data_IF_851493708771
#
_entry.id   IF_851493708771
#
_cell.length_a   1.000
_cell.length_b   1.000
_cell.length_c   1.000
_cell.angle_alpha   90.00
_cell.angle_beta   90.00
_cell.angle_gamma   90.00
#
_symmetry.space_group_name_H-M   'P 1'
#
loop_
_entity.id
_entity.type
_entity.pdbx_description
1 polymer ?
#
# COMPACT_ATOMS: atom_id res chain seq x y z
N UNK A 1 -56.55 -20.13 -10.11
CA UNK A 1 -55.01 -20.11 -9.68
C UNK A 1 -55.10 -18.35 -9.99
N UNK A 2 -56.18 -17.71 -9.13
CA UNK A 2 -56.27 -16.37 -9.07
C UNK A 2 -55.51 -15.10 -7.96
N UNK A 3 -54.99 -16.29 -6.94
CA UNK A 3 -54.59 -16.17 -5.27
C UNK A 3 -53.34 -15.56 -6.04
N UNK A 4 -52.40 -16.20 -6.68
CA UNK A 4 -50.90 -15.98 -7.23
C UNK A 4 -50.98 -14.83 -7.87
N UNK A 5 -51.45 -14.44 -8.52
CA UNK A 5 -51.47 -12.91 -9.44
C UNK A 5 -51.58 -11.86 -8.46
N UNK A 6 -52.32 -11.95 -7.29
CA UNK A 6 -52.43 -10.55 -6.45
C UNK A 6 -50.98 -10.62 -5.72
N UNK A 7 -50.59 -11.35 -5.27
CA UNK A 7 -49.45 -11.30 -4.56
C UNK A 7 -48.09 -10.90 -5.10
N UNK A 8 -48.21 -11.01 -6.25
CA UNK A 8 -47.31 -10.31 -7.33
C UNK A 8 -47.34 -8.61 -7.57
N UNK A 9 -48.59 -8.72 -7.67
CA UNK A 9 -48.71 -7.13 -7.81
C UNK A 9 -48.64 -6.24 -6.64
N UNK A 10 -48.75 -6.92 -5.68
CA UNK A 10 -49.05 -6.17 -3.99
C UNK A 10 -47.48 -5.79 -3.89
N UNK A 11 -46.36 -6.76 -4.55
CA UNK A 11 -44.83 -6.44 -4.38
C UNK A 11 -43.96 -5.09 -5.27
N UNK A 12 -45.17 -4.68 -5.76
CA UNK A 12 -44.88 -3.39 -6.73
C UNK A 12 -44.97 -2.31 -6.83
N UNK A 13 -45.45 -1.62 -5.76
CA UNK A 13 -45.89 -0.52 -5.59
C UNK A 13 -45.29 0.42 -4.37
N UNK A 14 -43.89 0.25 -3.59
CA UNK A 14 -43.07 0.76 -2.60
C UNK A 14 -41.79 0.84 -2.95
N UNK A 15 -41.36 1.22 -3.88
CA UNK A 15 -40.48 1.95 -4.60
C UNK A 15 -40.43 3.61 -4.36
N UNK A 16 -40.55 4.07 -3.41
CA UNK A 16 -39.57 5.49 -2.64
C UNK A 16 -38.58 5.27 -2.81
N UNK A 17 -37.75 6.74 -3.66
CA UNK A 17 -36.64 6.46 -4.47
C UNK A 17 -35.61 7.05 -2.73
N UNK A 18 -34.84 5.84 -2.58
CA UNK A 18 -33.59 5.67 -2.14
C UNK A 18 -32.70 6.55 -2.25
N UNK A 19 -32.44 7.17 -0.88
CA UNK A 19 -31.18 8.12 -1.25
C UNK A 19 -30.01 8.02 -1.52
N UNK A 20 -29.38 7.86 -2.66
CA UNK A 20 -28.04 7.76 -3.26
C UNK A 20 -27.07 7.26 -2.16
N UNK A 21 -26.07 6.24 -2.82
CA UNK A 21 -24.53 6.11 -1.83
C UNK A 21 -24.47 7.27 -1.84
N UNK A 22 -24.09 7.91 -0.76
CA UNK A 22 -23.18 9.23 -0.13
C UNK A 22 -22.23 7.67 0.23
N UNK A 23 -20.83 8.28 -0.51
CA UNK A 23 -19.90 7.74 -0.73
C UNK A 23 -18.70 8.64 0.26
N UNK A 24 -19.45 8.51 1.25
CA UNK A 24 -18.74 8.96 2.93
C UNK A 24 -17.28 8.38 2.18
N UNK A 25 -16.37 9.25 1.86
CA UNK A 25 -14.16 8.70 1.83
C UNK A 25 -14.59 8.86 3.53
N UNK A 26 -14.84 7.66 3.95
CA UNK A 26 -14.10 7.58 5.41
C UNK A 26 -12.82 7.52 4.93
N UNK A 27 -11.87 8.35 5.66
CA UNK A 27 -10.62 8.76 5.60
C UNK A 27 -10.07 8.02 6.86
N UNK A 28 -10.02 6.70 6.70
CA UNK A 28 -9.79 5.21 7.77
C UNK A 28 -8.50 6.08 8.13
N UNK A 29 -8.36 6.50 9.39
CA UNK A 29 -6.77 6.42 10.13
C UNK A 29 -5.91 5.35 9.37
N UNK A 30 -4.66 5.62 8.84
CA UNK A 30 -4.26 4.67 8.40
C UNK A 30 -3.29 3.83 9.23
N UNK A 31 -3.50 2.91 9.75
CA UNK A 31 -3.13 1.91 10.99
C UNK A 31 -1.28 1.85 10.20
N UNK A 32 -0.38 2.04 11.26
CA UNK A 32 0.59 2.16 11.17
C UNK A 32 1.06 1.20 12.36
N UNK A 33 1.84 -0.08 11.50
CA UNK A 33 2.44 -0.97 12.26
C UNK A 33 3.50 -0.73 13.02
N UNK A 34 3.85 -1.32 14.19
CA UNK A 34 4.78 -1.21 15.19
C UNK A 34 6.14 -1.43 14.34
N UNK A 35 6.48 -1.79 13.56
CA UNK A 35 7.59 -1.89 13.06
C UNK A 35 8.34 -0.55 11.84
N UNK A 36 7.16 0.12 11.75
CA UNK A 36 7.31 1.51 10.74
C UNK A 36 7.90 2.67 12.16
N UNK A 37 7.63 2.51 12.94
CA UNK A 37 8.25 3.42 14.24
C UNK A 37 9.10 4.23 13.74
N UNK A 38 9.79 5.36 13.78
CA UNK A 38 10.73 5.88 13.36
C UNK A 38 11.42 5.74 12.41
N UNK A 39 10.78 5.50 11.52
CA UNK A 39 11.11 4.96 9.75
C UNK A 39 10.17 5.87 9.00
N UNK A 40 11.06 6.68 8.01
CA UNK A 40 10.38 7.17 7.14
C UNK A 40 10.50 6.44 5.63
N UNK A 41 8.86 6.08 5.24
CA UNK A 41 8.82 5.48 3.88
C UNK A 41 9.64 6.71 2.22
N UNK A 42 10.27 6.25 1.65
CA UNK A 42 11.18 6.58 0.71
C UNK A 42 10.90 5.52 -0.19
N UNK A 43 10.23 6.25 -1.26
CA UNK A 43 9.98 5.28 -2.65
C UNK A 43 10.30 6.12 -3.91
N UNK A 44 10.62 5.19 -4.98
CA UNK A 44 11.19 5.85 -6.36
C UNK A 44 10.94 4.88 -7.23
N UNK A 45 10.28 5.23 -8.65
CA UNK A 45 9.62 4.25 -9.58
C UNK A 45 11.69 3.94 -10.58
N UNK A 46 11.35 2.64 -10.31
CA UNK A 46 13.08 2.24 -11.34
C UNK A 46 12.65 1.60 -12.09
N UNK A 47 13.38 0.83 -12.78
CA UNK A 47 13.86 -0.30 -13.79
C UNK A 47 13.51 -1.22 -13.24
N UNK A 48 13.09 -2.50 -13.37
CA UNK A 48 12.73 -3.83 -13.13
C UNK A 48 13.93 -4.50 -13.18
N UNK A 49 15.38 -3.89 -13.86
CA UNK A 49 16.40 -4.72 -13.86
C UNK A 49 17.45 -4.38 -12.36
N UNK A 50 16.55 -3.48 -11.85
CA UNK A 50 17.26 -2.59 -10.34
C UNK A 50 16.73 -4.13 -9.41
N UNK A 51 15.44 -4.30 -9.28
CA UNK A 51 15.11 -5.15 -8.63
C UNK A 51 15.86 -6.57 -8.58
N UNK A 52 15.74 -6.90 -9.81
CA UNK A 52 16.28 -8.03 -10.31
C UNK A 52 17.81 -8.50 -9.78
N UNK A 53 18.80 -7.13 -10.06
CA UNK A 53 19.90 -6.85 -9.54
C UNK A 53 20.23 -7.40 -7.94
N UNK A 54 18.86 -6.07 -7.04
CA UNK A 54 19.27 -6.36 -5.72
C UNK A 54 19.01 -7.78 -5.08
N UNK A 55 17.61 -8.48 -5.91
CA UNK A 55 17.26 -9.59 -5.47
C UNK A 55 18.76 -10.98 -5.50
N UNK A 56 19.47 -10.69 -7.31
CA UNK A 56 20.86 -11.61 -6.97
C UNK A 56 21.89 -11.05 -5.89
N UNK A 57 21.41 -10.17 -4.91
CA UNK A 57 22.96 -9.77 -3.79
C UNK A 57 22.13 -10.20 -2.63
N UNK A 58 20.81 -10.16 -2.86
CA UNK A 58 20.14 -10.58 -1.50
C UNK A 58 20.53 -12.09 -1.57
N UNK A 59 20.21 -12.67 -2.15
CA UNK A 59 20.61 -14.67 -2.51
C UNK A 59 22.32 -14.84 -2.26
N UNK A 60 23.39 -13.77 -2.23
CA UNK A 60 24.11 -13.89 -2.28
C UNK A 60 24.91 -13.66 -0.98
N UNK A 61 24.32 -12.64 -0.48
CA UNK A 61 24.66 -11.82 1.12
C UNK A 61 23.40 -12.49 1.97
N UNK A 62 22.65 -12.73 1.77
CA UNK A 62 21.71 -13.00 2.77
C UNK A 62 21.14 -11.59 3.65
N UNK A 63 21.60 -10.44 3.07
CA UNK A 63 20.74 -9.26 3.66
C UNK A 63 19.90 -9.06 3.34
N UNK A 64 18.84 -8.53 3.90
CA UNK A 64 17.63 -7.74 3.57
C UNK A 64 17.73 -6.48 2.70
N UNK A 65 16.45 -6.34 1.48
CA UNK A 65 16.53 -5.10 0.70
C UNK A 65 16.91 -3.84 1.35
N UNK A 66 16.10 -4.04 2.98
CA UNK A 66 16.57 -2.47 3.69
C UNK A 66 17.99 -1.74 3.77
N UNK A 67 18.69 -3.54 4.21
CA UNK A 67 19.90 -2.99 4.57
C UNK A 67 20.40 -2.79 2.98
N UNK A 68 20.57 -3.17 1.89
CA UNK A 68 21.11 -3.33 0.58
C UNK A 68 20.64 -1.20 0.18
N UNK A 69 19.33 -1.17 0.72
CA UNK A 69 19.06 -0.01 -0.09
C UNK A 69 19.72 1.48 0.69
N UNK A 70 19.76 1.01 2.24
CA UNK A 70 20.83 1.71 3.22
C UNK A 70 21.91 1.81 2.92
N UNK A 71 22.58 0.88 2.75
CA UNK A 71 24.30 0.36 2.30
C UNK A 71 24.43 1.37 1.19
N UNK A 72 23.99 1.14 -0.37
CA UNK A 72 23.59 2.07 -1.77
C UNK A 72 23.33 3.45 -1.42
N UNK A 73 22.68 3.56 -0.49
CA UNK A 73 22.60 5.25 -0.17
C UNK A 73 23.60 6.29 0.92
N UNK A 74 24.38 5.44 2.09
CA UNK A 74 25.12 5.28 2.29
C UNK A 74 26.56 5.45 1.34
N UNK A 75 26.88 4.93 0.52
CA UNK A 75 28.01 4.88 -0.49
C UNK A 75 27.79 6.73 -1.29
N UNK A 76 26.57 6.63 -1.76
CA UNK A 76 25.94 7.66 -2.55
C UNK A 76 26.47 9.14 -1.81
N UNK A 77 25.71 9.14 -0.38
CA UNK A 77 26.14 10.07 0.38
C UNK A 77 27.69 10.72 0.96
N UNK A 78 28.53 9.62 0.97
CA UNK A 78 29.68 9.28 0.84
C UNK A 78 30.43 10.36 -0.25
N UNK A 79 29.42 9.89 -1.18
CA UNK A 79 30.12 9.98 -2.79
C UNK A 79 30.02 11.94 -3.08
N UNK A 80 28.80 12.17 -2.02
CA UNK A 80 28.89 13.84 -2.24
C UNK A 80 29.11 14.43 -0.93
N UNK A 81 30.10 14.02 -0.26
CA UNK A 81 30.46 14.19 1.42
C UNK A 81 29.37 15.32 2.23
N UNK A 82 28.24 14.24 2.42
CA UNK A 82 27.17 14.22 3.11
C UNK A 82 26.95 13.19 4.30
N UNK A 83 26.44 13.60 5.45
CA UNK A 83 26.78 12.32 6.65
C UNK A 83 26.13 11.03 6.06
N UNK A 84 27.25 10.33 6.44
CA UNK A 84 26.27 8.73 6.42
C UNK A 84 25.26 8.41 7.49
N UNK A 85 24.71 7.67 7.22
CA UNK A 85 23.80 6.76 8.31
C UNK A 85 24.19 5.96 9.28
N UNK A 86 24.97 6.00 9.96
CA UNK A 86 25.48 4.50 11.14
C UNK A 86 24.12 3.66 11.32
N UNK A 87 24.29 2.35 10.79
CA UNK A 87 23.57 1.11 11.55
C UNK A 87 23.37 0.99 13.20
N UNK A 88 22.65 1.70 13.41
CA UNK A 88 22.16 0.71 15.19
C UNK A 88 21.89 -0.49 15.05
#
# INVERSE_FOLDING_TARGET
MAALQNALKKRSETASPAPGPVITKTTTASYKAPSRTGKTNLTAYLSQDYKRNMRLIQAKTGKSLQALIAESLNDLFTKYDVPTIDRE
#
